data_IF_780070336438
#
_entry.id   IF_780070336438
#
_cell.length_a   1.000
_cell.length_b   1.000
_cell.length_c   1.000
_cell.angle_alpha   90.00
_cell.angle_beta   90.00
_cell.angle_gamma   90.00
#
_symmetry.space_group_name_H-M   'P 1'
#
loop_
_entity.id
_entity.type
_entity.pdbx_description
1 polymer ?
#
# COMPACT_ATOMS: atom_id res chain seq x y z
N UNK A 1 -27.81 -6.33 8.86
CA UNK A 1 -26.34 -6.49 9.32
C UNK A 1 -25.46 -5.07 9.50
N UNK A 2 -25.01 -5.41 10.51
CA UNK A 2 -23.81 -5.19 11.47
C UNK A 2 -23.51 -3.97 10.64
N UNK A 3 -23.11 -2.81 10.62
CA UNK A 3 -22.08 -1.97 9.43
C UNK A 3 -20.91 -2.65 10.54
N UNK A 4 -20.01 -3.07 9.60
CA UNK A 4 -18.53 -3.11 10.31
C UNK A 4 -17.42 -2.44 10.03
N UNK A 5 -17.34 -1.25 11.89
CA UNK A 5 -17.20 0.00 12.42
C UNK A 5 -15.83 -0.53 12.19
N UNK A 6 -14.88 0.25 11.19
CA UNK A 6 -13.69 -0.17 10.91
C UNK A 6 -12.89 0.92 11.38
N UNK A 7 -12.25 1.26 12.41
CA UNK A 7 -11.53 2.34 13.23
C UNK A 7 -10.23 2.10 13.16
N UNK A 8 -9.37 3.03 12.09
CA UNK A 8 -8.08 2.77 11.78
C UNK A 8 -7.21 3.72 12.49
N UNK A 9 -6.15 3.84 12.60
CA UNK A 9 -5.44 4.88 12.87
C UNK A 9 -5.24 5.52 11.67
N UNK A 10 -4.68 7.40 12.10
CA UNK A 10 -4.04 8.16 10.77
C UNK A 10 -3.84 7.74 9.89
N UNK A 11 -2.36 7.32 10.39
CA UNK A 11 -1.25 6.48 9.93
C UNK A 11 -1.72 5.22 9.01
N UNK A 12 -2.45 4.12 9.37
CA UNK A 12 -3.42 2.99 8.67
C UNK A 12 -4.12 3.33 7.71
N UNK A 13 -4.88 4.55 8.08
CA UNK A 13 -5.71 5.00 6.67
C UNK A 13 -4.40 5.72 5.72
N UNK A 14 -3.38 6.14 5.88
CA UNK A 14 -2.60 6.54 4.86
C UNK A 14 -1.90 5.56 4.08
N UNK A 15 -1.93 4.88 4.64
CA UNK A 15 -0.90 3.59 4.26
C UNK A 15 -2.25 2.62 3.28
N UNK A 16 -2.98 2.59 3.86
CA UNK A 16 -4.50 1.74 3.30
C UNK A 16 -4.71 2.96 1.96
N UNK A 17 -4.69 4.35 1.86
CA UNK A 17 -5.05 4.68 0.55
C UNK A 17 -4.08 4.43 -0.37
N UNK A 18 -2.99 4.73 -0.19
CA UNK A 18 -1.68 4.29 -0.94
C UNK A 18 -1.60 2.92 -1.56
N UNK A 19 -1.74 1.90 -0.66
CA UNK A 19 -1.90 0.40 -1.20
C UNK A 19 -2.80 0.50 -2.25
N UNK A 20 -3.90 1.57 -2.02
CA UNK A 20 -5.29 0.90 -2.66
C UNK A 20 -5.05 1.79 -4.17
N UNK A 21 -4.34 2.44 -3.81
CA UNK A 21 -3.58 3.32 -4.77
C UNK A 21 -2.84 2.19 -6.22
N UNK A 22 -1.92 1.50 -5.65
CA UNK A 22 -1.54 0.56 -5.78
C UNK A 22 -2.05 -0.63 -6.66
N UNK A 23 -3.04 -1.13 -5.55
CA UNK A 23 -4.09 -2.50 -5.89
C UNK A 23 -4.79 -2.45 -7.30
N UNK A 24 -5.41 -0.87 -7.01
CA UNK A 24 -6.06 0.11 -8.40
C UNK A 24 -5.56 -0.05 -9.67
N UNK A 25 -3.69 0.04 -9.67
CA UNK A 25 -3.25 -0.06 -10.92
C UNK A 25 -3.06 -1.19 -11.43
N UNK A 26 -3.37 -2.09 -10.71
CA UNK A 26 -2.88 -3.67 -11.23
C UNK A 26 -4.49 -4.05 -11.86
N UNK A 27 -5.77 -4.02 -11.04
CA UNK A 27 -6.75 -3.97 -11.65
C UNK A 27 -7.09 -3.52 -13.09
N UNK A 28 -6.67 -2.10 -13.53
CA UNK A 28 -6.63 -1.10 -14.18
C UNK A 28 -5.54 -1.84 -15.58
N UNK A 29 -4.22 -2.52 -14.61
CA UNK A 29 -3.77 -3.26 -16.46
C UNK A 29 -4.18 -4.32 -16.31
N UNK A 30 -5.58 -5.12 -16.04
CA UNK A 30 -5.81 -6.70 -16.03
C UNK A 30 -4.88 -7.26 -15.39
N UNK A 31 -4.25 -7.38 -13.93
CA UNK A 31 -3.48 -7.96 -13.66
C UNK A 31 -3.61 -8.54 -12.50
N UNK A 32 -5.32 -8.67 -12.46
CA UNK A 32 -5.40 -9.03 -11.13
C UNK A 32 -6.48 -10.37 -11.64
N UNK A 33 -6.16 -11.48 -11.67
CA UNK A 33 -7.07 -12.73 -12.03
C UNK A 33 -8.37 -12.73 -10.88
N UNK A 34 -9.59 -13.03 -11.69
CA UNK A 34 -10.88 -13.56 -10.92
C UNK A 34 -10.25 -14.56 -9.65
N UNK A 35 -10.76 -14.35 -8.54
CA UNK A 35 -10.35 -15.13 -7.16
C UNK A 35 -8.85 -14.96 -6.56
N UNK A 36 -8.39 -14.04 -7.32
CA UNK A 36 -6.75 -14.02 -6.65
C UNK A 36 -6.74 -12.84 -5.74
N UNK A 37 -8.05 -11.80 -5.80
CA UNK A 37 -8.37 -10.34 -5.44
C UNK A 37 -7.80 -10.57 -3.87
N UNK A 38 -7.61 -11.41 -2.94
CA UNK A 38 -6.93 -11.25 -1.77
C UNK A 38 -5.41 -11.44 -1.82
N UNK A 39 -4.93 -12.18 -2.60
CA UNK A 39 -3.35 -11.93 -3.01
C UNK A 39 -3.01 -11.05 -3.61
N UNK A 40 -3.78 -9.98 -4.33
CA UNK A 40 -3.20 -8.57 -5.22
C UNK A 40 -3.24 -8.05 -3.99
N UNK A 41 -4.33 -7.73 -3.11
CA UNK A 41 -4.42 -6.52 -2.00
C UNK A 41 -3.46 -6.53 -1.08
N UNK A 42 -3.06 -8.55 -0.32
CA UNK A 42 -1.89 -8.35 0.55
C UNK A 42 -0.55 -7.74 -0.05
N UNK A 43 -0.52 -7.99 -1.66
CA UNK A 43 1.18 -7.70 -2.52
C UNK A 43 0.64 -6.01 -2.40
N UNK A 44 -0.41 -5.91 -2.84
CA UNK A 44 -0.13 -4.07 -2.58
C UNK A 44 -0.03 -3.19 -1.42
N UNK A 45 0.04 -3.87 -0.69
CA UNK A 45 0.17 -3.38 0.36
C UNK A 45 1.96 -3.53 1.30
N UNK A 46 1.94 -4.98 0.84
CA UNK A 46 3.57 -4.76 1.01
C UNK A 46 4.47 -4.38 0.12
N UNK A 47 4.23 -3.90 -1.55
CA UNK A 47 4.62 -2.82 -2.09
C UNK A 47 4.80 -1.58 -1.83
N UNK A 48 3.61 -0.95 -1.25
CA UNK A 48 3.31 0.26 -0.03
C UNK A 48 4.27 0.61 0.75
N UNK A 49 4.70 -0.63 1.05
CA UNK A 49 5.65 -0.75 2.56
C UNK A 49 6.97 -0.74 1.84
N UNK A 50 7.40 -1.48 1.09
CA UNK A 50 8.75 -1.32 0.23
C UNK A 50 8.67 0.32 -0.23
N UNK A 51 7.81 0.87 -0.86
CA UNK A 51 8.21 2.39 -1.35
C UNK A 51 8.19 3.07 -0.55
N UNK A 52 7.76 3.36 0.84
CA UNK A 52 7.87 3.82 2.08
C UNK A 52 9.15 3.93 2.49
N UNK A 53 10.02 2.19 2.66
CA UNK A 53 10.94 2.19 3.30
C UNK A 53 12.01 3.12 2.13
N UNK A 54 12.00 2.32 0.79
CA UNK A 54 13.37 3.19 -0.08
C UNK A 54 13.17 4.86 -0.23
N UNK A 55 11.63 5.07 0.10
CA UNK A 55 11.88 6.55 -0.17
C UNK A 55 12.31 7.35 1.50
N UNK A 56 11.89 6.24 2.77
CA UNK A 56 13.02 6.99 3.82
C UNK A 56 14.41 6.92 3.53
N UNK A 57 14.79 5.89 3.28
CA UNK A 57 16.52 5.28 2.24
C UNK A 57 16.93 6.45 1.72
N UNK A 58 16.27 7.09 0.50
CA UNK A 58 16.63 7.69 -0.22
C UNK A 58 16.69 8.78 0.22
N UNK A 59 15.96 9.31 0.85
CA UNK A 59 15.81 10.68 1.90
C UNK A 59 16.85 11.36 2.90
N UNK A 60 17.13 9.79 3.69
CA UNK A 60 18.07 9.55 4.68
C UNK A 60 19.29 9.70 3.82
N UNK A 61 19.92 8.65 2.91
CA UNK A 61 21.05 9.02 1.75
C UNK A 61 21.65 10.42 1.45
N UNK A 62 20.50 10.80 0.90
CA UNK A 62 20.77 12.33 0.33
C UNK A 62 20.84 13.06 1.52
N UNK A 63 20.80 13.29 2.87
CA UNK A 63 20.70 14.08 3.89
C UNK A 63 21.73 13.23 5.03
N UNK A 64 22.74 12.65 4.60
CA UNK A 64 23.83 11.71 5.53
C UNK A 64 24.69 12.53 4.91
N UNK A 65 25.53 13.75 4.75
CA UNK A 65 26.14 14.66 4.96
C UNK A 65 26.94 15.26 6.20
N UNK A 66 27.40 14.38 7.08
CA UNK A 66 27.62 15.42 8.73
C UNK A 66 29.37 14.65 8.29
#
# INVERSE_FOLDING_TARGET
MAKPYVTLKPTEMSILNAAATVYAGYVVAGRVPEGQEKEWLARSLKECISLAQATDDAVMADGEFD
#
